data_IF_712004293482
#
_entry.id   IF_712004293482
#
_cell.length_a   1.000
_cell.length_b   1.000
_cell.length_c   1.000
_cell.angle_alpha   90.00
_cell.angle_beta   90.00
_cell.angle_gamma   90.00
#
_symmetry.space_group_name_H-M   'P 1'
#
loop_
_entity.id
_entity.type
_entity.pdbx_description
1 polymer ?
#
# COMPACT_ATOMS: atom_id res chain seq x y z
N UNK A 1 92.42 76.67 81.87
CA UNK A 1 91.74 76.70 80.79
C UNK A 1 91.37 74.91 80.38
N UNK A 2 91.48 74.31 81.38
CA UNK A 2 90.66 73.13 81.06
C UNK A 2 89.02 72.52 81.89
N UNK A 3 88.91 73.01 82.55
CA UNK A 3 87.87 72.64 83.93
C UNK A 3 86.39 73.36 82.51
N UNK A 4 86.01 74.06 81.86
CA UNK A 4 85.33 74.71 81.04
C UNK A 4 84.93 73.49 79.81
N UNK A 5 85.69 72.28 79.41
CA UNK A 5 85.86 71.67 77.78
C UNK A 5 84.93 70.59 78.76
N UNK A 6 85.19 70.04 79.99
CA UNK A 6 84.52 68.96 80.67
C UNK A 6 83.41 69.15 81.27
N UNK A 7 82.54 70.05 81.48
CA UNK A 7 81.08 70.16 81.83
C UNK A 7 80.76 70.57 80.47
N UNK A 8 81.03 70.89 79.17
CA UNK A 8 80.29 70.93 77.98
C UNK A 8 80.07 69.64 77.73
N UNK A 9 81.45 68.60 77.98
CA UNK A 9 81.10 67.02 76.85
C UNK A 9 80.19 66.87 78.14
N UNK A 10 79.92 66.69 79.36
CA UNK A 10 78.99 66.08 80.06
C UNK A 10 77.56 66.26 80.08
N UNK A 11 76.93 67.57 79.50
CA UNK A 11 76.20 67.79 78.86
C UNK A 11 75.94 67.51 77.61
N UNK A 12 76.89 67.39 76.88
CA UNK A 12 76.43 66.99 75.40
C UNK A 12 76.24 65.30 75.19
N UNK A 13 77.10 64.47 76.15
CA UNK A 13 76.47 62.85 76.21
C UNK A 13 75.57 62.94 77.21
N UNK A 14 74.99 63.55 77.96
CA UNK A 14 73.33 63.46 78.54
C UNK A 14 72.28 63.89 78.18
N UNK A 15 72.76 65.15 77.22
CA UNK A 15 71.47 65.36 75.91
C UNK A 15 71.86 64.24 74.74
N UNK A 16 73.05 63.36 74.10
CA UNK A 16 72.85 62.66 73.46
C UNK A 16 72.20 61.67 73.87
N UNK A 17 72.67 60.97 75.62
CA UNK A 17 71.69 59.73 75.69
C UNK A 17 70.21 59.85 75.98
N UNK A 18 69.83 61.21 76.05
CA UNK A 18 68.43 61.55 76.22
C UNK A 18 67.53 61.72 74.66
N UNK A 19 68.29 62.17 74.22
CA UNK A 19 68.21 61.83 72.47
C UNK A 19 67.88 60.19 71.84
N UNK A 20 68.54 59.53 72.75
CA UNK A 20 69.29 58.08 71.72
C UNK A 20 67.96 57.80 72.94
N UNK A 21 67.63 57.95 74.15
CA UNK A 21 66.43 57.10 74.89
C UNK A 21 65.05 57.61 74.17
N UNK A 22 65.01 58.96 74.01
CA UNK A 22 63.91 59.85 72.97
C UNK A 22 63.70 58.24 71.74
N UNK A 23 64.74 58.30 70.96
CA UNK A 23 65.02 57.83 69.56
C UNK A 23 64.59 55.86 69.93
N UNK A 24 64.92 55.52 71.05
CA UNK A 24 65.05 53.94 71.05
C UNK A 24 63.51 54.10 71.65
N UNK A 25 62.75 54.70 72.44
CA UNK A 25 61.15 54.51 72.54
C UNK A 25 60.48 54.91 71.42
N UNK A 26 60.69 55.83 70.57
CA UNK A 26 60.13 56.05 69.52
C UNK A 26 60.34 54.90 68.41
N UNK A 27 61.44 53.91 68.17
CA UNK A 27 61.55 53.04 67.54
C UNK A 27 60.83 52.13 68.10
N UNK A 28 60.90 51.82 69.91
CA UNK A 28 60.19 50.64 70.88
C UNK A 28 58.69 50.54 70.08
N UNK A 29 57.92 51.71 70.29
CA UNK A 29 56.12 51.93 69.68
C UNK A 29 56.47 51.70 68.37
N UNK A 30 57.63 52.31 67.47
CA UNK A 30 57.04 52.14 65.81
C UNK A 30 56.89 50.31 65.78
N UNK A 31 57.92 49.68 66.26
CA UNK A 31 58.17 47.93 66.51
C UNK A 31 56.82 47.56 66.83
N UNK A 32 56.58 48.07 68.07
CA UNK A 32 54.73 47.83 68.52
C UNK A 32 53.90 47.54 67.90
N UNK A 33 53.73 48.93 67.47
CA UNK A 33 52.89 49.14 66.21
C UNK A 33 52.83 48.58 64.59
N UNK A 34 54.18 48.21 64.37
CA UNK A 34 54.17 47.42 62.96
C UNK A 34 53.80 45.89 63.27
N UNK A 35 54.63 45.42 64.81
CA UNK A 35 53.77 44.25 64.92
C UNK A 35 52.71 43.83 65.01
N UNK A 36 51.37 44.77 65.47
CA UNK A 36 49.94 44.67 65.66
C UNK A 36 49.49 44.57 63.73
N UNK A 37 50.27 45.53 63.11
CA UNK A 37 49.57 45.59 61.73
C UNK A 37 50.21 44.25 61.22
N UNK A 38 51.16 43.63 61.49
CA UNK A 38 51.69 42.56 60.60
C UNK A 38 50.81 41.28 61.22
N UNK A 39 50.30 41.34 62.01
CA UNK A 39 49.64 40.07 62.71
C UNK A 39 48.37 40.54 62.23
N UNK A 40 47.90 41.82 62.24
CA UNK A 40 46.14 42.13 61.93
C UNK A 40 46.01 41.58 59.67
N UNK A 41 47.41 41.79 59.61
CA UNK A 41 47.13 42.01 57.97
C UNK A 41 47.44 39.87 58.10
N UNK A 42 47.88 39.34 58.85
CA UNK A 42 48.56 38.03 58.84
C UNK A 42 46.84 36.59 59.43
N UNK A 43 45.86 38.14 59.92
CA UNK A 43 44.61 37.60 60.20
C UNK A 43 43.47 37.90 59.21
N UNK A 44 44.30 38.51 57.89
CA UNK A 44 43.22 38.65 56.52
C UNK A 44 42.55 40.25 56.64
N UNK A 45 43.08 41.01 57.93
CA UNK A 45 42.79 42.19 57.41
C UNK A 45 43.37 43.12 56.60
N UNK A 46 42.60 42.69 54.95
CA UNK A 46 43.78 43.17 53.99
C UNK A 46 43.97 44.92 53.48
N UNK A 47 42.80 45.48 54.21
CA UNK A 47 43.07 46.98 54.21
C UNK A 47 43.68 47.83 55.16
N UNK A 48 44.79 47.24 55.81
CA UNK A 48 45.31 48.00 56.67
C UNK A 48 46.44 48.23 56.10
N UNK A 49 47.07 49.42 56.10
CA UNK A 49 48.77 49.73 55.87
C UNK A 49 49.60 49.88 57.03
N UNK A 50 50.69 49.26 56.49
CA UNK A 50 52.01 49.59 57.82
C UNK A 50 51.59 51.15 58.71
N UNK A 51 52.24 51.22 59.94
CA UNK A 51 52.33 52.41 60.04
C UNK A 51 53.60 52.75 59.46
N UNK A 52 53.86 54.14 59.27
CA UNK A 52 54.57 54.97 58.92
C UNK A 52 56.10 55.04 60.10
N UNK A 53 57.05 55.04 59.42
CA UNK A 53 58.40 54.88 60.02
C UNK A 53 58.84 56.37 60.41
N UNK A 54 59.56 56.58 61.42
CA UNK A 54 60.24 57.83 62.13
C UNK A 54 61.19 58.22 61.18
N UNK A 55 60.64 59.13 60.23
CA UNK A 55 61.52 59.70 58.95
C UNK A 55 63.15 60.21 59.40
N UNK A 56 63.30 60.18 60.58
CA UNK A 56 64.51 60.70 60.97
C UNK A 56 65.84 59.05 61.73
N UNK A 57 64.63 57.77 61.15
CA UNK A 57 65.78 56.54 61.63
C UNK A 57 65.70 55.74 60.43
N UNK A 58 67.30 55.79 59.56
CA UNK A 58 67.38 55.11 58.62
C UNK A 58 66.98 53.70 58.54
N UNK A 59 66.95 52.98 59.70
CA UNK A 59 66.97 51.41 60.00
C UNK A 59 65.46 50.94 59.84
N UNK A 60 64.60 51.75 60.62
CA UNK A 60 63.17 51.92 60.07
C UNK A 60 62.44 51.84 58.72
N UNK A 61 63.11 53.29 58.55
CA UNK A 61 62.84 53.14 56.83
C UNK A 61 63.26 51.72 55.97
N UNK A 62 63.97 51.20 56.40
CA UNK A 62 64.75 50.05 55.68
C UNK A 62 63.71 49.25 55.55
N UNK A 63 63.55 49.04 57.07
CA UNK A 63 62.37 47.64 57.64
C UNK A 63 61.17 47.91 57.06
N UNK A 64 60.62 49.32 57.37
CA UNK A 64 59.37 49.27 56.54
C UNK A 64 59.36 48.93 54.97
N UNK A 65 60.15 49.61 54.29
CA UNK A 65 60.16 49.20 53.06
C UNK A 65 60.07 47.51 52.93
N UNK A 66 60.81 47.14 53.53
CA UNK A 66 60.87 45.12 53.43
C UNK A 66 59.69 44.72 53.46
N UNK A 67 58.99 45.11 54.74
CA UNK A 67 57.89 44.45 55.10
C UNK A 67 56.66 45.14 54.40
N UNK A 68 56.45 46.09 53.85
CA UNK A 68 55.92 46.61 52.84
C UNK A 68 55.65 45.67 51.63
N UNK A 69 57.00 45.53 51.13
CA UNK A 69 57.48 44.42 49.83
C UNK A 69 57.03 43.30 50.03
N UNK A 70 56.77 42.71 51.00
CA UNK A 70 56.75 41.33 51.83
C UNK A 70 55.26 40.98 52.09
N UNK A 71 54.23 42.48 52.05
CA UNK A 71 53.03 41.97 52.36
C UNK A 71 52.09 42.29 50.80
N UNK A 72 53.29 43.13 49.95
CA UNK A 72 52.50 43.42 48.83
C UNK A 72 53.12 41.94 47.66
N UNK A 73 54.16 40.99 48.14
CA UNK A 73 54.41 39.82 47.69
C UNK A 73 53.15 39.05 47.77
N UNK A 74 52.70 39.07 49.06
CA UNK A 74 52.03 37.75 49.32
C UNK A 74 50.98 38.17 49.14
N UNK A 75 50.30 39.43 48.83
CA UNK A 75 48.75 40.11 48.29
C UNK A 75 49.31 39.26 47.01
N UNK A 76 50.01 39.31 46.50
CA UNK A 76 49.89 38.80 44.87
C UNK A 76 50.08 37.70 45.39
N UNK A 77 50.66 36.71 45.98
CA UNK A 77 50.75 35.40 45.57
C UNK A 77 49.00 34.74 46.51
N UNK A 78 48.22 34.96 47.14
CA UNK A 78 47.14 35.73 47.33
C UNK A 78 46.02 35.28 46.53
N UNK A 79 46.51 36.53 45.29
CA UNK A 79 45.17 37.06 43.91
C UNK A 79 45.82 35.57 43.10
N UNK A 80 46.71 35.59 43.05
CA UNK A 80 47.52 34.33 41.87
C UNK A 80 47.29 33.35 42.73
N UNK A 81 46.39 32.60 44.01
CA UNK A 81 46.34 31.71 44.29
C UNK A 81 44.66 31.27 44.43
N UNK A 82 44.03 32.61 44.63
CA UNK A 82 42.53 32.43 44.35
C UNK A 82 42.09 32.04 42.16
N UNK A 83 43.14 33.21 41.78
CA UNK A 83 43.14 32.66 40.38
C UNK A 83 43.12 31.45 40.07
N UNK A 84 44.53 30.84 40.66
CA UNK A 84 44.65 29.16 39.93
C UNK A 84 43.30 28.60 40.44
N UNK A 85 42.97 28.83 41.52
CA UNK A 85 41.60 27.81 42.11
C UNK A 85 40.65 27.96 40.71
N UNK A 86 40.15 29.46 40.67
CA UNK A 86 39.41 29.65 39.59
C UNK A 86 39.31 29.09 38.41
N UNK A 87 40.97 28.72 37.90
CA UNK A 87 40.88 28.09 36.32
C UNK A 87 40.93 26.97 36.68
N UNK A 88 41.42 26.15 37.59
CA UNK A 88 41.54 25.24 37.67
C UNK A 88 39.83 24.47 38.12
N UNK A 89 38.44 25.14 38.34
CA UNK A 89 37.31 25.42 38.43
C UNK A 89 36.80 25.07 37.13
N UNK A 90 37.07 25.85 36.45
CA UNK A 90 36.69 26.44 34.97
C UNK A 90 37.54 25.18 33.98
N UNK A 91 38.79 24.67 34.15
CA UNK A 91 39.15 23.54 33.61
C UNK A 91 38.83 22.26 34.12
N UNK A 92 38.13 21.78 35.09
CA UNK A 92 37.56 20.84 35.29
C UNK A 92 35.61 21.09 35.14
N UNK A 93 35.29 21.78 34.22
CA UNK A 93 34.01 22.20 33.83
C UNK A 93 33.98 21.92 33.05
N UNK A 94 35.00 22.68 32.08
CA UNK A 94 35.14 22.83 30.57
C UNK A 94 35.57 21.08 30.49
N UNK A 95 36.41 20.11 30.98
CA UNK A 95 36.71 18.64 30.44
C UNK A 95 35.12 18.37 30.51
N UNK A 96 34.91 18.14 31.68
CA UNK A 96 32.67 17.69 31.68
C UNK A 96 32.63 18.02 30.68
N UNK A 97 32.29 19.59 30.40
CA UNK A 97 31.57 19.77 29.14
C UNK A 97 32.22 19.51 27.67
N UNK A 98 33.34 18.98 27.76
CA UNK A 98 34.42 18.53 26.48
C UNK A 98 33.69 16.35 26.30
N UNK A 99 33.49 16.35 27.56
CA UNK A 99 32.84 14.92 27.82
C UNK A 99 31.60 14.07 27.55
N UNK A 100 30.95 15.13 27.51
CA UNK A 100 29.17 15.24 27.42
C UNK A 100 29.13 15.62 25.53
N UNK A 101 30.20 16.45 25.22
CA UNK A 101 30.05 16.85 23.63
C UNK A 101 30.60 15.94 22.87
N UNK A 102 31.58 15.10 23.66
CA UNK A 102 32.25 13.74 22.83
C UNK A 102 31.05 12.50 22.77
N UNK A 103 30.39 11.90 23.94
CA UNK A 103 29.64 11.70 23.91
C UNK A 103 28.19 11.41 22.76
N UNK A 104 28.34 13.12 22.90
CA UNK A 104 27.29 13.39 21.91
C UNK A 104 27.11 13.08 20.32
N UNK A 105 28.71 13.25 20.21
CA UNK A 105 29.32 13.49 18.75
C UNK A 105 28.78 11.78 18.09
N UNK A 106 29.33 11.02 19.23
CA UNK A 106 29.56 9.54 18.94
C UNK A 106 28.30 9.09 18.55
N UNK A 107 27.07 9.59 19.66
CA UNK A 107 25.78 8.90 19.45
C UNK A 107 25.28 9.85 18.16
N UNK A 108 25.83 10.97 17.83
CA UNK A 108 25.32 11.22 16.47
C UNK A 108 26.08 10.56 15.21
N UNK A 109 27.12 9.99 15.43
CA UNK A 109 27.89 8.94 14.57
C UNK A 109 27.13 7.73 14.70
N UNK A 110 26.58 6.82 15.18
CA UNK A 110 25.86 5.79 15.49
C UNK A 110 24.52 6.40 14.54
N UNK A 111 23.97 6.97 15.09
CA UNK A 111 22.91 7.74 14.42
C UNK A 111 22.91 8.24 12.74
N UNK A 112 24.21 8.44 12.16
CA UNK A 112 24.16 8.54 10.73
C UNK A 112 24.70 7.63 9.88
N UNK A 113 25.50 6.64 10.96
CA UNK A 113 25.67 4.95 10.43
C UNK A 113 24.55 4.37 9.95
N UNK A 114 23.41 4.35 11.04
CA UNK A 114 22.30 3.95 11.01
C UNK A 114 21.28 4.13 9.55
N UNK A 115 21.39 5.62 10.13
CA UNK A 115 20.49 6.15 8.54
C UNK A 115 20.99 5.62 7.25
N UNK A 116 22.88 5.95 6.92
CA UNK A 116 22.75 5.42 5.80
C UNK A 116 22.40 4.05 5.43
N UNK A 117 22.48 3.16 6.14
CA UNK A 117 21.89 1.59 6.25
C UNK A 117 20.78 1.44 6.08
N UNK A 118 19.13 2.40 6.71
CA UNK A 118 18.34 2.17 6.17
C UNK A 118 18.05 3.02 4.53
N UNK A 119 18.60 3.96 4.37
CA UNK A 119 18.75 5.05 2.69
C UNK A 119 18.98 3.50 2.11
N UNK A 120 20.15 2.69 1.91
CA UNK A 120 20.30 1.35 1.10
C UNK A 120 18.38 0.36 1.10
N UNK A 121 18.54 0.49 2.41
CA UNK A 121 17.62 -1.17 2.44
C UNK A 121 16.04 -0.17 1.83
N UNK A 122 15.82 0.92 1.48
CA UNK A 122 14.49 2.01 0.99
C UNK A 122 14.74 2.01 -0.10
N UNK A 123 16.16 2.30 -0.62
CA UNK A 123 16.64 2.67 -2.40
C UNK A 123 16.48 0.99 -3.12
N UNK A 124 16.91 -0.10 -2.37
CA UNK A 124 16.57 -1.47 -2.50
C UNK A 124 14.81 -1.81 -2.83
N UNK A 125 14.33 -1.37 -1.71
CA UNK A 125 12.71 -1.40 -1.72
C UNK A 125 12.22 -0.64 -2.68
N UNK A 126 12.42 0.23 -2.93
CA UNK A 126 11.69 1.21 -4.31
C UNK A 126 12.28 0.60 -5.65
N UNK A 127 13.26 0.17 -6.24
CA UNK A 127 13.76 -0.65 -6.90
C UNK A 127 12.81 -1.82 -7.12
N UNK A 128 12.51 -2.43 -6.57
CA UNK A 128 11.89 -3.83 -6.21
C UNK A 128 10.55 -3.66 -6.12
N UNK A 129 10.01 -2.64 -5.89
CA UNK A 129 8.52 -1.51 -5.96
C UNK A 129 8.34 -1.42 -8.00
N UNK A 130 9.30 -0.86 -8.43
CA UNK A 130 9.26 -0.17 -9.47
C UNK A 130 9.00 -1.81 -10.52
N UNK A 131 10.21 -2.53 -10.39
CA UNK A 131 10.36 -3.77 -11.45
C UNK A 131 8.21 -4.06 -10.90
N UNK A 132 8.06 -4.38 -9.98
CA UNK A 132 6.52 -4.92 -9.84
C UNK A 132 5.64 -4.21 -10.40
N UNK A 133 6.10 -2.42 -10.25
CA UNK A 133 4.36 -2.13 -10.94
C UNK A 133 4.85 -1.79 -12.70
N UNK A 134 6.34 -2.11 -13.27
CA UNK A 134 6.08 -2.34 -14.85
C UNK A 134 5.77 -3.85 -14.95
N UNK A 135 5.89 -4.93 -14.04
CA UNK A 135 4.97 -6.62 -14.49
C UNK A 135 3.46 -5.87 -14.32
N UNK A 136 2.96 -5.26 -13.47
CA UNK A 136 1.81 -5.08 -13.65
C UNK A 136 1.23 -3.97 -14.59
N UNK A 137 1.80 -3.60 -14.90
CA UNK A 137 1.33 -3.01 -16.17
C UNK A 137 1.22 -3.69 -17.14
N UNK A 138 2.31 -4.22 -17.92
CA UNK A 138 2.07 -5.14 -18.78
C UNK A 138 0.89 -6.35 -18.17
N UNK A 139 0.74 -6.71 -17.14
CA UNK A 139 -0.18 -7.87 -16.94
C UNK A 139 -1.85 -6.94 -16.82
N UNK A 140 -1.95 -6.41 -16.87
CA UNK A 140 -2.85 -5.33 -17.17
C UNK A 140 -3.26 -5.08 -18.81
N UNK A 141 -2.21 -4.72 -19.57
CA UNK A 141 -2.53 -5.02 -21.06
C UNK A 141 -2.45 -6.25 -21.44
N UNK A 142 -2.22 -7.16 -20.77
CA UNK A 142 -2.68 -8.40 -21.31
C UNK A 142 -4.35 -8.94 -21.11
N UNK A 143 -4.42 -7.90 -19.56
CA UNK A 143 -6.34 -8.46 -19.75
C UNK A 143 -6.59 -7.76 -20.57
N UNK A 144 -6.11 -6.41 -20.86
CA UNK A 144 -7.44 -5.72 -22.46
C UNK A 144 -7.18 -6.36 -23.40
N UNK A 145 -5.97 -7.27 -23.52
CA UNK A 145 -6.03 -8.29 -24.81
C UNK A 145 -6.62 -9.12 -24.76
N UNK A 146 -7.02 -9.82 -23.85
CA UNK A 146 -7.93 -11.02 -23.19
C UNK A 146 -9.56 -10.65 -23.56
N UNK A 147 -9.56 -9.16 -22.83
CA UNK A 147 -10.78 -8.76 -22.62
C UNK A 147 -11.27 -8.19 -24.27
N UNK A 148 -11.09 -7.73 -24.90
CA UNK A 148 -10.95 -7.25 -26.28
C UNK A 148 -11.21 -8.91 -27.17
N UNK A 149 -10.51 -9.70 -26.95
CA UNK A 149 -11.11 -10.87 -27.55
C UNK A 149 -12.15 -11.67 -27.37
N UNK A 150 -12.29 -11.72 -25.52
CA UNK A 150 -13.62 -12.00 -25.32
C UNK A 150 -15.05 -11.41 -25.89
N UNK A 151 -14.63 -9.83 -25.87
CA UNK A 151 -15.87 -8.93 -26.71
C UNK A 151 -16.34 -9.22 -27.96
N UNK A 152 -14.77 -9.92 -28.64
CA UNK A 152 -15.01 -10.44 -30.19
C UNK A 152 -16.06 -11.70 -30.46
N UNK A 153 -15.77 -12.62 -29.43
CA UNK A 153 -16.33 -14.03 -29.19
C UNK A 153 -17.56 -13.83 -29.26
N UNK A 154 -18.07 -12.92 -27.96
CA UNK A 154 -19.35 -12.72 -27.52
C UNK A 154 -20.41 -11.81 -28.64
N UNK A 155 -19.87 -11.23 -29.45
CA UNK A 155 -20.59 -10.50 -30.42
C UNK A 155 -20.79 -11.58 -31.64
N UNK A 156 -19.72 -12.24 -31.96
CA UNK A 156 -19.83 -13.49 -32.72
C UNK A 156 -20.98 -14.63 -32.15
N UNK A 157 -20.74 -14.71 -31.21
CA UNK A 157 -21.71 -15.99 -30.43
C UNK A 157 -23.14 -15.21 -30.31
N UNK A 158 -23.95 -13.77 -30.27
CA UNK A 158 -24.79 -13.12 -30.35
C UNK A 158 -25.00 -12.81 -31.63
N UNK A 159 -24.65 -12.84 -32.58
CA UNK A 159 -24.90 -13.18 -33.99
C UNK A 159 -25.53 -14.37 -34.06
N UNK A 160 -24.86 -15.70 -33.70
CA UNK A 160 -24.74 -17.08 -33.66
C UNK A 160 -26.76 -17.09 -33.42
N UNK A 161 -26.91 -16.52 -31.95
CA UNK A 161 -27.71 -16.82 -31.35
C UNK A 161 -28.66 -15.60 -32.41
N UNK A 162 -29.18 -14.76 -33.22
CA UNK A 162 -29.93 -14.60 -33.76
C UNK A 162 -29.86 -15.27 -35.04
N UNK A 163 -29.40 -15.89 -35.73
CA UNK A 163 -29.37 -16.98 -36.33
C UNK A 163 -29.91 -18.00 -36.08
N UNK A 164 -30.15 -18.75 -35.22
CA UNK A 164 -30.64 -19.51 -34.42
C UNK A 164 -32.03 -19.23 -33.90
N UNK A 165 -32.39 -18.14 -33.59
CA UNK A 165 -33.84 -17.95 -33.42
C UNK A 165 -34.42 -17.69 -34.67
N UNK A 166 -33.76 -17.36 -35.42
CA UNK A 166 -34.18 -17.15 -36.93
C UNK A 166 -34.67 -18.50 -37.84
N UNK A 167 -33.83 -19.36 -37.36
CA UNK A 167 -33.66 -20.92 -37.60
C UNK A 167 -34.88 -22.15 -36.90
N UNK A 168 -35.25 -21.34 -35.94
CA UNK A 168 -36.28 -21.74 -34.86
C UNK A 168 -37.14 -21.53 -35.31
N UNK A 169 -37.90 -20.14 -35.45
CA UNK A 169 -38.99 -19.31 -36.38
C UNK A 169 -39.47 -19.99 -37.71
N UNK A 170 -38.50 -20.27 -38.16
CA UNK A 170 -38.13 -20.81 -39.77
C UNK A 170 -39.34 -22.68 -39.85
N UNK A 171 -38.38 -23.45 -38.55
CA UNK A 171 -38.90 -24.63 -37.68
C UNK A 171 -40.49 -24.83 -37.56
N UNK A 172 -40.69 -23.56 -36.44
CA UNK A 172 -42.37 -23.78 -35.84
C UNK A 172 -42.94 -23.22 -37.15
N UNK A 173 -42.83 -22.39 -38.16
CA UNK A 173 -43.69 -22.62 -39.16
C UNK A 173 -43.74 -23.73 -40.50
N UNK A 174 -42.60 -24.52 -40.71
CA UNK A 174 -43.46 -25.60 -40.87
C UNK A 174 -43.80 -26.43 -40.57
N UNK A 175 -44.03 -26.78 -38.98
CA UNK A 175 -44.47 -27.51 -37.91
C UNK A 175 -45.84 -27.47 -38.26
N UNK A 176 -46.44 -25.82 -38.15
CA UNK A 176 -47.41 -25.06 -37.79
C UNK A 176 -47.94 -25.60 -39.96
N UNK A 177 -47.31 -25.92 -40.81
CA UNK A 177 -47.45 -26.35 -41.65
C UNK A 177 -47.78 -27.62 -41.86
N UNK A 178 -47.19 -28.20 -41.40
CA UNK A 178 -47.29 -30.12 -41.45
C UNK A 178 -48.79 -29.70 -40.60
N UNK A 179 -48.76 -29.47 -39.36
CA UNK A 179 -50.09 -29.53 -38.97
C UNK A 179 -51.49 -29.41 -39.45
N UNK A 180 -51.54 -28.26 -40.46
CA UNK A 180 -52.26 -28.08 -41.72
C UNK A 180 -52.91 -28.92 -42.16
N UNK A 181 -51.74 -29.81 -43.13
CA UNK A 181 -51.58 -30.50 -43.64
C UNK A 181 -52.24 -31.99 -43.54
N UNK A 182 -51.92 -32.56 -42.00
CA UNK A 182 -52.95 -33.61 -41.68
C UNK A 182 -54.10 -33.53 -41.35
N UNK A 183 -54.49 -32.14 -41.20
CA UNK A 183 -56.08 -31.94 -40.61
C UNK A 183 -56.70 -31.87 -41.92
N UNK A 184 -56.12 -31.36 -42.87
CA UNK A 184 -56.72 -31.75 -44.89
C UNK A 184 -56.80 -32.89 -44.91
N UNK A 185 -55.42 -33.67 -44.32
CA UNK A 185 -55.71 -34.98 -45.19
C UNK A 185 -56.71 -35.99 -43.82
N UNK A 186 -57.15 -35.62 -42.81
CA UNK A 186 -58.17 -36.51 -42.07
C UNK A 186 -59.06 -36.04 -42.77
N UNK A 187 -59.71 -34.60 -42.86
CA UNK A 187 -60.46 -34.35 -43.48
C UNK A 187 -61.10 -34.99 -44.84
N UNK A 188 -60.28 -35.28 -45.86
CA UNK A 188 -60.04 -35.68 -47.41
C UNK A 188 -60.48 -37.49 -46.65
N UNK A 189 -59.76 -37.89 -45.95
CA UNK A 189 -60.17 -39.84 -45.53
C UNK A 189 -61.25 -39.90 -44.91
N UNK A 190 -62.06 -38.72 -43.98
CA UNK A 190 -63.29 -38.71 -43.59
C UNK A 190 -64.62 -38.71 -44.74
N UNK A 191 -64.48 -37.90 -45.76
CA UNK A 191 -64.87 -37.85 -47.19
C UNK A 191 -65.18 -39.09 -47.67
N UNK A 192 -63.94 -39.58 -47.98
CA UNK A 192 -63.78 -40.99 -48.71
C UNK A 192 -64.06 -41.84 -48.21
N UNK A 193 -64.25 -41.71 -46.62
CA UNK A 193 -65.15 -42.92 -45.64
C UNK A 193 -66.57 -42.92 -46.08
N UNK A 194 -67.36 -41.40 -45.82
CA UNK A 194 -68.52 -41.99 -46.46
C UNK A 194 -69.03 -42.44 -47.62
N UNK A 195 -67.85 -41.64 -48.73
CA UNK A 195 -68.06 -42.22 -50.34
C UNK A 195 -68.33 -44.17 -50.12
N UNK A 196 -67.06 -44.48 -49.21
CA UNK A 196 -66.94 -45.93 -49.32
C UNK A 196 -68.56 -46.90 -48.43
N UNK A 197 -68.99 -45.97 -47.71
CA UNK A 197 -69.99 -46.60 -47.17
C UNK A 197 -71.17 -46.71 -48.11
N UNK A 198 -71.65 -45.49 -48.52
CA UNK A 198 -72.35 -45.63 -49.94
C UNK A 198 -71.90 -46.63 -51.15
N UNK A 199 -70.62 -46.32 -51.35
CA UNK A 199 -70.39 -47.67 -52.16
C UNK A 199 -71.19 -49.02 -52.03
N UNK A 200 -70.63 -49.30 -50.58
CA UNK A 200 -70.98 -50.86 -49.93
C UNK A 200 -72.33 -51.29 -50.03
N UNK A 201 -73.42 -50.14 -49.45
CA UNK A 201 -74.75 -49.85 -49.08
C UNK A 201 -75.18 -49.93 -51.04
N UNK A 202 -74.51 -49.51 -51.71
CA UNK A 202 -74.96 -49.71 -53.22
C UNK A 202 -74.40 -51.21 -53.84
N UNK A 203 -73.38 -51.76 -53.35
CA UNK A 203 -72.93 -53.55 -53.51
C UNK A 203 -74.22 -54.46 -52.71
N UNK A 204 -74.86 -53.72 -51.60
CA UNK A 204 -75.66 -54.66 -50.82
C UNK A 204 -77.16 -54.85 -51.77
N UNK A 205 -77.37 -53.43 -52.55
CA UNK A 205 -78.65 -53.33 -52.49
C UNK A 205 -78.54 -54.07 -54.13
N UNK A 206 -77.84 -53.94 -54.96
CA UNK A 206 -76.74 -55.05 -56.39
C UNK A 206 -77.33 -56.51 -56.07
N UNK A 207 -76.95 -57.17 -55.14
CA UNK A 207 -76.66 -57.96 -54.30
C UNK A 207 -78.10 -58.90 -53.86
N UNK A 208 -78.71 -57.52 -53.70
CA UNK A 208 -80.24 -58.16 -53.23
C UNK A 208 -81.18 -58.35 -54.67
N UNK A 209 -80.67 -56.69 -55.21
CA UNK A 209 -81.21 -57.48 -56.56
C UNK A 209 -81.31 -58.33 -57.78
N UNK A 210 -79.99 -58.59 -57.41
CA UNK A 210 -79.45 -59.76 -58.40
C UNK A 210 -79.80 -60.95 -57.63
N UNK A 211 -79.84 -61.43 -56.56
CA UNK A 211 -81.01 -62.49 -55.77
C UNK A 211 -82.45 -62.53 -56.72
N UNK A 212 -83.18 -61.57 -56.46
CA UNK A 212 -84.26 -61.24 -56.63
C UNK A 212 -84.57 -61.41 -58.52
N UNK A 213 -83.46 -61.46 -58.93
CA UNK A 213 -83.66 -61.31 -60.80
C UNK A 213 -83.07 -63.48 -61.06
N UNK A 214 -82.04 -63.40 -60.14
CA UNK A 214 -81.98 -64.83 -60.15
C UNK A 214 -83.23 -65.58 -59.49
N UNK A 215 -84.47 -65.58 -58.59
CA UNK A 215 -85.24 -66.30 -58.24
C UNK A 215 -85.90 -65.86 -59.38
N UNK A 216 -86.81 -64.48 -60.00
CA UNK A 216 -87.53 -64.63 -61.64
C UNK A 216 -87.09 -64.95 -62.31
N UNK A 217 -85.60 -65.68 -62.82
CA UNK A 217 -85.43 -66.16 -63.79
C UNK A 217 -85.50 -67.36 -63.56
N UNK A 218 -85.65 -68.21 -62.69
CA UNK A 218 -85.35 -69.63 -62.06
C UNK A 218 -87.05 -69.97 -62.65
N UNK A 219 -87.80 -68.92 -62.17
CA UNK A 219 -89.17 -69.25 -62.44
C UNK A 219 -89.87 -69.42 -63.30
N UNK A 220 -89.09 -68.54 -64.48
CA UNK A 220 -89.14 -68.71 -65.66
C UNK A 220 -88.84 -69.74 -66.42
N UNK A 221 -88.20 -70.83 -65.66
CA UNK A 221 -88.22 -72.12 -66.46
C UNK A 221 -86.92 -72.36 -67.47
N UNK A 222 -86.74 -72.54 -68.77
CA UNK A 222 -85.88 -72.98 -69.63
C UNK A 222 -86.02 -71.48 -70.64
N UNK A 223 -86.86 -70.60 -70.46
CA UNK A 223 -86.86 -69.21 -70.91
C UNK A 223 -85.83 -68.32 -70.07
N UNK A 224 -85.63 -68.39 -68.73
CA UNK A 224 -85.05 -68.01 -67.85
C UNK A 224 -83.70 -67.79 -67.85
N UNK A 225 -82.93 -69.31 -68.59
CA UNK A 225 -81.71 -69.75 -68.16
C UNK A 225 -80.36 -68.55 -68.43
N UNK A 226 -80.67 -67.90 -69.12
CA UNK A 226 -79.53 -66.63 -69.70
C UNK A 226 -79.89 -65.48 -69.23
N UNK A 227 -80.74 -64.97 -68.38
CA UNK A 227 -81.00 -64.03 -67.24
C UNK A 227 -80.53 -64.82 -66.16
N UNK A 228 -80.47 -66.08 -65.37
CA UNK A 228 -80.03 -66.41 -64.17
C UNK A 228 -78.98 -66.64 -64.79
N UNK A 229 -77.71 -66.66 -65.54
CA UNK A 229 -76.34 -66.76 -65.16
C UNK A 229 -75.91 -65.19 -65.34
N UNK A 230 -76.58 -64.36 -65.85
CA UNK A 230 -76.61 -62.52 -65.73
C UNK A 230 -77.05 -62.38 -64.40
N UNK A 231 -77.35 -62.66 -63.91
CA UNK A 231 -77.99 -62.16 -62.20
C UNK A 231 -76.91 -62.96 -61.35
N UNK A 232 -76.41 -64.29 -61.44
CA UNK A 232 -75.62 -65.13 -60.58
C UNK A 232 -74.31 -64.13 -60.93
N UNK A 233 -73.82 -63.48 -62.32
CA UNK A 233 -72.51 -62.87 -62.36
C UNK A 233 -72.48 -61.68 -61.60
N UNK A 234 -73.40 -60.76 -61.65
CA UNK A 234 -74.06 -59.33 -60.93
C UNK A 234 -73.78 -59.81 -59.09
N UNK A 235 -74.25 -60.86 -58.97
CA UNK A 235 -74.59 -61.59 -57.24
C UNK A 235 -72.61 -61.43 -57.28
N UNK A 236 -71.97 -62.11 -58.35
CA UNK A 236 -70.85 -62.10 -57.85
C UNK A 236 -69.43 -61.01 -57.71
N UNK A 237 -70.09 -60.08 -58.96
CA UNK A 237 -69.45 -59.25 -58.63
C UNK A 237 -69.96 -57.71 -57.37
N UNK A 238 -71.33 -58.22 -57.06
CA UNK A 238 -71.69 -57.47 -55.74
C UNK A 238 -71.11 -57.79 -54.63
N UNK A 239 -70.64 -58.92 -54.28
CA UNK A 239 -69.76 -59.47 -53.45
C UNK A 239 -68.56 -59.18 -53.38
N UNK A 240 -67.82 -59.13 -54.86
CA UNK A 240 -66.52 -58.41 -54.83
C UNK A 240 -66.22 -57.16 -54.57
N UNK A 241 -67.06 -56.26 -54.50
CA UNK A 241 -67.65 -54.95 -54.37
C UNK A 241 -67.26 -54.84 -53.08
N UNK A 242 -68.46 -55.51 -52.64
CA UNK A 242 -68.38 -55.32 -50.88
C UNK A 242 -66.92 -55.78 -49.82
N UNK A 243 -66.53 -57.02 -50.84
CA UNK A 243 -65.15 -57.70 -49.90
C UNK A 243 -63.94 -56.24 -50.68
N UNK A 244 -63.96 -55.18 -51.52
CA UNK A 244 -63.00 -54.43 -51.91
C UNK A 244 -63.24 -53.34 -51.29
N UNK A 245 -64.65 -53.17 -50.23
CA UNK A 245 -64.97 -51.74 -49.68
C UNK A 245 -64.46 -51.68 -48.47
N UNK A 246 -64.81 -53.41 -48.04
CA UNK A 246 -64.39 -53.31 -46.82
C UNK A 246 -62.72 -53.26 -46.43
N UNK A 247 -61.73 -53.49 -47.92
CA UNK A 247 -60.61 -53.62 -47.85
C UNK A 247 -60.31 -51.87 -47.52
N UNK A 248 -60.96 -51.10 -48.54
CA UNK A 248 -61.00 -49.62 -48.10
C UNK A 248 -60.84 -49.42 -47.00
N UNK A 249 -62.33 -49.71 -46.74
CA UNK A 249 -62.49 -49.30 -44.98
C UNK A 249 -61.22 -49.47 -43.93
N UNK A 250 -60.52 -50.87 -43.92
CA UNK A 250 -59.58 -50.61 -43.35
C UNK A 250 -58.66 -49.99 -43.56
N UNK A 251 -57.85 -49.51 -44.48
CA UNK A 251 -56.76 -48.92 -45.03
C UNK A 251 -57.07 -47.53 -44.83
N UNK A 252 -58.47 -46.92 -44.89
CA UNK A 252 -59.06 -45.56 -44.25
C UNK A 252 -58.75 -45.53 -42.53
N UNK A 253 -59.20 -46.36 -41.67
CA UNK A 253 -58.67 -46.79 -40.35
C UNK A 253 -57.59 -46.42 -40.19
N UNK A 254 -56.66 -47.19 -40.83
CA UNK A 254 -55.08 -46.95 -40.81
C UNK A 254 -54.88 -45.54 -40.82
N UNK A 255 -54.75 -45.12 -42.00
CA UNK A 255 -54.51 -43.93 -42.09
C UNK A 255 -54.92 -42.36 -41.77
N UNK A 256 -56.58 -42.84 -40.67
CA UNK A 256 -56.68 -41.88 -39.10
C UNK A 256 -56.19 -42.26 -38.41
N UNK A 257 -55.74 -43.37 -37.86
CA UNK A 257 -54.73 -43.61 -36.71
C UNK A 257 -53.33 -43.04 -37.12
N UNK A 258 -52.75 -43.32 -38.12
CA UNK A 258 -51.45 -42.50 -38.82
C UNK A 258 -51.30 -40.86 -38.75
N UNK A 259 -52.53 -40.59 -39.05
CA UNK A 259 -53.01 -39.12 -39.21
C UNK A 259 -52.93 -38.29 -37.53
N UNK A 260 -53.68 -38.96 -36.82
CA UNK A 260 -53.79 -38.94 -35.32
C UNK A 260 -52.55 -38.59 -34.56
N UNK A 261 -51.35 -39.79 -34.97
CA UNK A 261 -50.19 -40.14 -34.78
C UNK A 261 -49.40 -38.27 -34.66
N UNK A 262 -49.57 -38.82 -36.05
CA UNK A 262 -48.67 -37.46 -36.94
C UNK A 262 -49.17 -36.26 -36.14
N UNK A 263 -50.27 -35.96 -35.70
CA UNK A 263 -50.95 -34.87 -35.08
C UNK A 263 -50.68 -34.28 -33.80
N UNK A 264 -50.51 -35.50 -33.06
CA UNK A 264 -49.36 -35.61 -31.45
C UNK A 264 -48.48 -35.11 -31.88
N UNK A 265 -47.27 -35.87 -32.83
CA UNK A 265 -45.82 -35.58 -32.63
C UNK A 265 -45.45 -33.96 -33.02
N UNK A 266 -46.77 -33.65 -34.39
CA UNK A 266 -46.52 -32.23 -34.60
C UNK A 266 -46.35 -31.07 -33.49
N UNK A 267 -47.67 -31.30 -32.68
CA UNK A 267 -48.10 -30.35 -31.86
C UNK A 267 -47.01 -30.83 -30.79
N UNK A 268 -46.21 -32.06 -30.01
CA UNK A 268 -45.04 -31.57 -29.38
C UNK A 268 -43.91 -31.15 -29.90
N UNK A 269 -43.61 -31.37 -31.34
CA UNK A 269 -42.76 -30.45 -31.99
C UNK A 269 -42.95 -28.88 -32.02
N UNK A 270 -43.89 -28.24 -32.33
CA UNK A 270 -44.14 -27.26 -32.07
C UNK A 270 -43.94 -26.70 -30.45
N UNK A 271 -44.28 -27.26 -29.64
CA UNK A 271 -44.10 -27.08 -28.36
C UNK A 271 -42.49 -27.26 -28.07
N UNK A 272 -41.47 -27.88 -28.47
CA UNK A 272 -40.55 -28.21 -28.27
C UNK A 272 -39.42 -26.89 -28.68
N UNK A 273 -40.09 -26.17 -30.38
CA UNK A 273 -39.37 -25.04 -30.69
C UNK A 273 -39.94 -23.95 -30.30
N UNK A 274 -41.14 -24.08 -29.48
CA UNK A 274 -41.52 -22.34 -28.74
C UNK A 274 -40.69 -22.39 -27.55
N UNK A 275 -39.93 -24.27 -26.42
CA UNK A 275 -39.29 -23.97 -25.29
C UNK A 275 -38.17 -23.49 -26.27
N UNK A 276 -37.46 -24.32 -27.54
CA UNK A 276 -36.08 -24.19 -27.84
C UNK A 276 -35.77 -22.28 -27.91
N UNK A 277 -36.89 -21.58 -28.67
CA UNK A 277 -36.45 -20.28 -29.01
C UNK A 277 -36.57 -19.62 -27.82
N UNK A 278 -37.54 -19.81 -26.59
CA UNK A 278 -36.70 -19.08 -25.26
C UNK A 278 -35.76 -19.35 -24.87
N UNK A 279 -35.09 -21.01 -24.53
CA UNK A 279 -34.01 -21.27 -24.13
C UNK A 279 -32.75 -20.17 -25.46
N UNK A 280 -32.95 -20.18 -26.37
CA UNK A 280 -32.06 -19.95 -26.77
C UNK A 280 -31.74 -18.00 -26.76
N UNK A 281 -33.36 -17.19 -26.64
CA UNK A 281 -33.10 -16.13 -26.14
C UNK A 281 -32.62 -15.65 -24.98
N UNK A 282 -32.73 -16.58 -24.00
CA UNK A 282 -31.84 -16.38 -22.66
C UNK A 282 -30.81 -16.29 -22.77
N UNK A 283 -30.02 -17.58 -23.54
CA UNK A 283 -28.46 -17.39 -23.85
C UNK A 283 -28.37 -15.88 -24.42
N UNK A 284 -28.66 -15.41 -25.41
CA UNK A 284 -28.67 -13.86 -25.93
C UNK A 284 -28.33 -13.05 -25.16
N UNK A 285 -29.53 -13.08 -24.28
CA UNK A 285 -29.24 -12.04 -22.40
C UNK A 285 -28.31 -11.98 -22.02
N UNK A 286 -27.47 -13.38 -21.99
CA UNK A 286 -26.30 -13.70 -21.03
C UNK A 286 -25.39 -13.56 -21.61
N UNK A 287 -25.34 -13.81 -23.01
CA UNK A 287 -24.15 -13.13 -23.76
C UNK A 287 -24.68 -11.44 -23.85
N UNK A 288 -25.20 -10.77 -23.88
CA UNK A 288 -24.82 -9.24 -23.72
C UNK A 288 -24.63 -8.88 -22.25
N UNK A 289 -25.14 -9.68 -20.86
CA UNK A 289 -24.62 -9.25 -19.77
C UNK A 289 -22.72 -9.52 -19.66
N UNK A 290 -22.67 -10.60 -20.61
CA UNK A 290 -20.90 -11.13 -20.59
C UNK A 290 -20.36 -10.07 -21.35
N UNK A 291 -20.98 -9.47 -22.21
CA UNK A 291 -20.07 -8.18 -22.82
C UNK A 291 -20.21 -6.66 -21.85
N UNK A 292 -21.00 -6.66 -21.01
CA UNK A 292 -21.23 -5.74 -19.95
C UNK A 292 -19.79 -6.07 -18.72
N UNK A 293 -19.46 -6.92 -18.12
CA UNK A 293 -18.66 -7.63 -17.83
C UNK A 293 -17.45 -7.71 -18.19
N UNK A 294 -16.94 -7.93 -19.71
CA UNK A 294 -15.92 -7.53 -20.63
C UNK A 294 -15.99 -6.15 -20.07
N UNK A 295 -16.70 -5.24 -20.79
CA UNK A 295 -16.80 -3.67 -20.63
C UNK A 295 -16.01 -3.11 -19.39
N UNK A 296 -16.56 -3.43 -18.25
CA UNK A 296 -15.68 -3.58 -16.62
C UNK A 296 -14.53 -3.65 -16.61
N UNK A 297 -14.47 -5.23 -17.00
CA UNK A 297 -12.69 -5.71 -16.79
C UNK A 297 -11.59 -4.82 -17.37
N UNK A 298 -11.81 -4.71 -18.97
CA UNK A 298 -10.90 -3.29 -19.44
C UNK A 298 -10.79 -1.78 -18.87
N UNK A 299 -12.47 -1.43 -18.14
CA UNK A 299 -12.00 -0.55 -17.61
C UNK A 299 -11.05 -0.74 -16.10
N UNK A 300 -11.36 -1.60 -15.58
CA UNK A 300 -10.30 -1.77 -13.97
C UNK A 300 -9.08 -2.21 -14.54
N UNK A 301 -8.81 -2.75 -15.61
CA UNK A 301 -7.27 -2.70 -16.23
C UNK A 301 -6.52 -2.11 -16.71
N UNK A 302 -7.40 -0.74 -17.55
CA UNK A 302 -7.40 0.83 -17.70
C UNK A 302 -6.26 1.63 -16.43
N UNK A 303 -7.40 1.27 -15.07
CA UNK A 303 -7.18 2.23 -13.94
C UNK A 303 -6.25 1.51 -13.40
N UNK A 304 -5.96 0.28 -12.90
CA UNK A 304 -4.21 -0.18 -12.76
C UNK A 304 -3.46 0.04 -13.53
N UNK A 305 -3.19 0.07 -15.32
CA UNK A 305 -1.96 1.00 -15.61
C UNK A 305 -1.80 2.01 -15.50
N UNK A 306 -2.97 2.84 -15.20
CA UNK A 306 -2.67 4.24 -14.63
C UNK A 306 -2.54 4.01 -13.44
N UNK A 307 -2.88 4.03 -12.38
CA UNK A 307 -2.63 4.19 -10.87
C UNK A 307 -1.05 3.07 -11.11
N UNK A 308 -0.50 2.48 -11.68
CA UNK A 308 1.06 2.30 -11.79
C UNK A 308 1.78 3.21 -12.17
N UNK A 309 1.32 3.79 -13.28
CA UNK A 309 1.96 4.70 -13.99
C UNK A 309 1.97 6.12 -12.95
N UNK A 310 0.92 6.11 -11.97
CA UNK A 310 1.51 7.12 -10.84
C UNK A 310 2.39 6.50 -9.66
N UNK A 311 2.09 5.70 -9.47
CA UNK A 311 2.70 5.10 -8.10
C UNK A 311 4.29 5.04 -8.78
N UNK A 312 4.81 4.90 -9.96
CA UNK A 312 5.89 4.98 -10.76
C UNK A 312 6.64 6.34 -10.27
N UNK A 313 5.87 7.60 -10.99
CA UNK A 313 6.32 8.51 -10.39
C UNK A 313 6.50 9.13 -8.75
N UNK A 314 5.76 8.31 -7.98
CA UNK A 314 5.53 8.72 -6.67
C UNK A 314 6.98 7.82 -5.99
N UNK A 315 7.06 6.83 -6.51
CA UNK A 315 8.63 6.00 -6.00
C UNK A 315 9.83 7.24 -6.86
N UNK A 316 10.33 7.86 -7.99
CA UNK A 316 11.27 8.51 -8.79
C UNK A 316 11.10 9.36 -7.48
N UNK A 317 10.16 9.74 -6.74
CA UNK A 317 10.49 11.59 -6.05
C UNK A 317 10.49 10.60 -4.13
N UNK A 318 10.60 9.84 -4.34
CA UNK A 318 11.10 9.07 -3.18
C UNK A 318 12.40 8.91 -3.06
N UNK A 319 13.01 7.89 -4.73
CA UNK A 319 14.36 7.31 -4.74
C UNK A 319 15.34 9.46 -4.92
N UNK A 320 14.50 10.44 -5.12
CA UNK A 320 15.39 11.76 -5.19
C UNK A 320 15.55 12.53 -3.68
N UNK A 321 14.51 12.20 -2.73
CA UNK A 321 14.20 12.23 -1.26
C UNK A 321 15.50 11.76 -0.89
N UNK A 322 15.64 10.05 -1.11
CA UNK A 322 16.46 8.87 -0.07
C UNK A 322 17.87 9.69 -0.81
N UNK A 323 18.31 9.87 -1.96
CA UNK A 323 19.12 10.77 -2.46
C UNK A 323 20.12 11.68 -1.41
N UNK A 324 19.08 12.72 -1.28
CA UNK A 324 19.03 13.72 -0.82
C UNK A 324 19.50 13.52 0.99
N UNK A 325 18.62 12.73 1.36
CA UNK A 325 19.21 12.34 2.86
C UNK A 325 20.34 11.32 2.73
N UNK A 326 20.70 10.61 2.21
CA UNK A 326 22.23 9.81 1.80
C UNK A 326 23.06 11.25 1.77
N UNK A 327 23.04 12.03 1.59
CA UNK A 327 23.97 13.39 1.12
C UNK A 327 24.14 14.07 2.32
N UNK A 328 22.93 14.29 3.27
CA UNK A 328 23.08 15.02 4.38
C UNK A 328 23.25 13.84 5.49
N UNK A 329 23.38 12.46 5.55
CA UNK A 329 24.33 11.94 6.53
C UNK A 329 25.71 11.41 6.17
N UNK A 330 26.09 11.89 4.76
CA UNK A 330 27.60 11.77 4.04
C UNK A 330 27.85 12.98 4.93
N UNK A 331 27.49 14.53 4.69
CA UNK A 331 27.41 15.34 5.38
C UNK A 331 27.67 15.84 6.92
N UNK A 332 26.79 14.97 7.43
CA UNK A 332 26.76 14.76 8.80
C UNK A 332 27.71 13.86 9.56
N UNK A 333 28.45 12.88 8.91
CA UNK A 333 29.86 12.17 9.20
C UNK A 333 31.33 12.81 9.12
N UNK A 334 31.06 13.51 8.20
CA UNK A 334 31.83 14.68 8.08
C UNK A 334 31.72 15.48 9.08
N UNK A 335 30.79 16.16 9.60
CA UNK A 335 30.81 17.11 10.50
C UNK A 335 30.82 16.35 11.81
N UNK A 336 30.87 15.09 12.49
CA UNK A 336 31.13 14.97 13.43
C UNK A 336 32.74 14.43 13.15
N UNK A 337 33.39 14.19 12.39
CA UNK A 337 34.98 14.01 12.57
C UNK A 337 35.29 15.05 12.73
N UNK A 338 35.10 16.48 12.03
CA UNK A 338 35.38 17.57 12.43
C UNK A 338 35.34 17.95 13.99
N UNK A 339 33.97 17.57 14.46
CA UNK A 339 33.55 17.91 15.62
C UNK A 339 34.43 17.09 17.20
N UNK A 340 34.96 15.90 16.64
CA UNK A 340 35.56 14.72 17.14
C UNK A 340 36.83 15.70 17.26
N UNK A 341 37.48 15.89 16.29
CA UNK A 341 38.88 16.53 16.32
C UNK A 341 39.07 18.10 16.92
N UNK A 342 38.00 18.69 16.68
CA UNK A 342 38.08 19.68 17.50
C UNK A 342 38.16 19.77 19.19
N UNK A 343 36.85 19.17 19.61
CA UNK A 343 36.85 18.58 20.89
C UNK A 343 38.18 17.66 21.48
N UNK A 344 38.96 17.26 20.62
CA UNK A 344 40.14 16.29 21.37
C UNK A 344 41.23 17.71 20.98
N UNK A 345 41.02 18.84 20.53
CA UNK A 345 42.07 19.98 20.85
C UNK A 345 41.82 21.03 21.56
N UNK A 346 40.37 20.63 21.75
CA UNK A 346 40.00 21.47 23.52
C UNK A 346 40.44 20.67 24.67
N UNK A 347 39.91 19.43 24.26
CA UNK A 347 41.08 18.45 25.56
C UNK A 347 42.58 18.67 26.09
N UNK A 348 42.87 18.77 24.84
CA UNK A 348 44.92 18.98 24.77
C UNK A 348 45.29 20.68 25.73
N UNK A 349 44.04 21.33 25.28
CA UNK A 349 43.89 23.09 25.63
C UNK A 349 44.08 23.32 27.46
N UNK A 350 42.90 22.27 27.31
CA UNK A 350 42.12 22.41 29.02
C UNK A 350 42.87 21.82 30.08
N UNK A 351 43.61 20.37 29.51
CA UNK A 351 44.68 19.97 30.40
C UNK A 351 45.83 20.66 30.96
N UNK A 352 46.50 21.05 30.89
CA UNK A 352 47.19 22.35 31.27
C UNK A 352 46.98 23.42 31.85
N UNK A 353 45.64 23.47 32.41
CA UNK A 353 44.56 24.83 32.79
C UNK A 353 44.22 23.75 34.58
N UNK A 354 43.99 22.69 33.90
CA UNK A 354 43.72 21.34 35.34
C UNK A 354 44.90 21.01 35.90
N UNK A 355 45.68 20.39 34.92
CA UNK A 355 46.81 20.29 36.24
C UNK A 355 48.12 21.16 36.40
N UNK A 356 48.00 22.10 35.64
CA UNK A 356 49.16 23.51 35.86
C UNK A 356 49.18 24.12 37.56
N UNK A 357 48.40 23.88 38.42
CA UNK A 357 48.76 24.44 39.73
C UNK A 357 49.49 24.05 40.60
N UNK A 358 50.32 22.58 40.36
CA UNK A 358 51.23 22.17 41.00
C UNK A 358 52.62 22.27 40.94
N UNK A 359 53.36 22.82 40.17
CA UNK A 359 54.58 23.35 39.90
C UNK A 359 55.15 24.60 40.41
N UNK A 360 54.06 25.07 40.80
CA UNK A 360 55.43 26.81 41.04
C UNK A 360 55.76 27.00 42.75
N UNK A 361 55.76 25.77 43.61
CA UNK A 361 56.17 26.52 44.75
C UNK A 361 56.80 25.31 45.73
N UNK A 362 57.32 24.99 44.94
CA UNK A 362 59.09 24.19 45.17
C UNK A 362 59.93 24.56 44.91
N UNK A 363 60.15 25.52 44.47
CA UNK A 363 62.06 26.21 43.86
C UNK A 363 62.05 27.18 45.28
#
# INVERSE_FOLDING_TARGET
MADKTESNEQKDRDSAAKRAAVTRRKIDVYLDRVINDVEAIARNDDGRALVSPPQDEARALRLHAALSSLIEANRKAGRAGEAANRLRSIGQHVAGTIAELLASTRQQAASGSQQAAMVNDITTTIEELNEVGVQNVEKAEGIIQIAEQSEQISQDGQRDVVAAIEGIDRLRQQVELIAAKILDLTERTQQIGEIISSVNEIAEQSKLLALNASIEAAKAGEHGRGFAVVALEIRTLAEQSKQATQQVRSILGEIQKASHSAAMVTEEGSKAATEGSSKVRRIGERLGQLVYVINQTTRAARQISGAMRQQSLGLEQIASGMKQINLASHETKISVEQAEGALDRLSQLTEPIRVGGGHGTEA
#
